data_IF_200568146772
#
_entry.id   IF_200568146772
#
_cell.length_a   1.000
_cell.length_b   1.000
_cell.length_c   1.000
_cell.angle_alpha   90.00
_cell.angle_beta   90.00
_cell.angle_gamma   90.00
#
_symmetry.space_group_name_H-M   'P 1'
#
loop_
_entity.id
_entity.type
_entity.pdbx_description
1 polymer ?
#
# COMPACT_ATOMS: atom_id res chain seq x y z
N UNK A 1 19.62 8.24 -16.28
CA UNK A 1 18.73 7.45 -17.66
C UNK A 1 17.08 7.53 -17.90
N UNK A 2 17.07 8.78 -19.27
CA UNK A 2 15.45 8.57 -19.72
C UNK A 2 15.71 7.42 -20.58
N UNK A 3 14.88 6.61 -19.93
CA UNK A 3 14.19 4.86 -20.65
C UNK A 3 13.72 5.53 -21.93
N UNK A 4 14.47 5.11 -23.08
CA UNK A 4 14.00 4.65 -24.41
C UNK A 4 12.33 4.07 -24.16
N UNK A 5 11.58 4.72 -24.56
CA UNK A 5 9.63 4.53 -23.90
C UNK A 5 10.06 3.42 -24.42
N UNK A 6 8.80 2.38 -23.30
CA UNK A 6 8.60 1.28 -23.31
C UNK A 6 7.27 0.80 -24.58
N UNK A 7 7.82 -0.11 -25.91
CA UNK A 7 7.17 -0.51 -26.82
C UNK A 7 5.42 -0.77 -26.64
N UNK A 8 5.20 0.26 -27.12
CA UNK A 8 3.06 0.14 -27.08
C UNK A 8 2.69 -1.26 -26.93
N UNK A 9 2.80 -2.02 -27.59
CA UNK A 9 2.25 -3.42 -27.96
C UNK A 9 2.89 -4.04 -26.76
N UNK A 10 4.11 -3.86 -25.50
CA UNK A 10 4.36 -3.95 -24.52
C UNK A 10 3.68 -3.80 -23.50
N UNK A 11 3.30 -2.16 -23.56
CA UNK A 11 2.61 -1.60 -22.09
C UNK A 11 1.00 -2.25 -22.46
N UNK A 12 0.58 -2.62 -23.66
CA UNK A 12 -0.51 -3.01 -23.52
C UNK A 12 -0.85 -4.45 -23.26
N UNK A 13 -0.02 -5.16 -23.18
CA UNK A 13 0.65 -6.57 -22.45
C UNK A 13 0.37 -6.16 -21.26
N UNK A 14 1.52 -5.67 -20.67
CA UNK A 14 1.12 -5.56 -19.53
C UNK A 14 -0.50 -4.66 -18.20
N UNK A 15 -0.77 -3.66 -19.18
CA UNK A 15 -1.85 -3.21 -18.96
C UNK A 15 -2.61 -4.53 -18.75
N UNK A 16 -3.05 -5.37 -19.62
CA UNK A 16 -3.89 -6.14 -19.72
C UNK A 16 -4.14 -7.49 -18.74
N UNK A 17 -2.40 -7.42 -18.70
CA UNK A 17 -2.20 -8.51 -17.33
C UNK A 17 -2.37 -7.69 -15.96
N UNK A 18 -2.27 -6.73 -15.86
CA UNK A 18 -2.62 -6.02 -14.73
C UNK A 18 -4.37 -5.87 -14.00
N UNK A 19 -4.79 -5.60 -15.07
CA UNK A 19 -6.54 -5.88 -15.38
C UNK A 19 -6.63 -7.10 -14.55
N UNK A 20 -6.18 -8.22 -15.83
CA UNK A 20 -6.68 -9.64 -15.22
C UNK A 20 -6.32 -9.44 -13.69
N UNK A 21 -4.86 -9.47 -13.35
CA UNK A 21 -4.95 -9.19 -11.90
C UNK A 21 -5.47 -8.84 -11.14
N UNK A 22 -6.20 -7.34 -10.91
CA UNK A 22 -6.80 -6.60 -10.67
C UNK A 22 -8.28 -7.70 -10.15
N UNK A 23 -8.21 -8.76 -11.24
CA UNK A 23 -9.78 -9.56 -11.05
C UNK A 23 -9.84 -10.19 -9.49
N UNK A 24 -7.91 -10.77 -9.54
CA UNK A 24 -7.90 -11.57 -8.76
C UNK A 24 -8.03 -11.58 -7.42
N UNK A 25 -7.10 -10.37 -7.45
CA UNK A 25 -7.03 -9.27 -5.86
C UNK A 25 -8.44 -9.21 -5.72
N UNK A 26 -9.09 -8.70 -6.55
CA UNK A 26 -11.16 -8.65 -5.92
C UNK A 26 -11.56 -9.86 -5.37
N UNK A 27 -11.26 -10.72 -6.26
CA UNK A 27 -11.90 -12.10 -5.60
C UNK A 27 -11.08 -12.77 -4.38
N UNK A 28 -10.20 -12.38 -4.16
CA UNK A 28 -9.00 -12.98 -2.91
C UNK A 28 -9.42 -11.98 -1.58
N UNK A 29 -9.86 -10.29 -1.78
CA UNK A 29 -9.32 -9.77 -0.76
C UNK A 29 -11.26 -9.48 0.19
N UNK A 30 -11.94 -10.46 -0.01
CA UNK A 30 -13.13 -10.88 0.85
C UNK A 30 -12.69 -12.12 2.16
N UNK A 31 -11.89 -11.84 2.99
CA UNK A 31 -11.29 -13.20 4.06
C UNK A 31 -12.21 -13.46 4.87
N UNK A 32 -13.72 -12.91 5.18
CA UNK A 32 -14.63 -12.99 6.35
C UNK A 32 -16.00 -14.31 5.08
N UNK A 33 -16.01 -13.59 4.11
CA UNK A 33 -16.64 -14.93 3.34
C UNK A 33 -16.28 -15.54 2.28
N UNK A 34 -15.44 -16.59 2.52
CA UNK A 34 -15.28 -17.31 1.35
C UNK A 34 -16.58 -18.23 0.68
N UNK A 35 -16.72 -17.24 -0.80
CA UNK A 35 -17.63 -17.00 -1.19
C UNK A 35 -17.18 -18.39 -2.32
N UNK A 36 -17.99 -19.03 -2.80
CA UNK A 36 -16.91 -20.04 -3.86
C UNK A 36 -16.51 -19.85 -5.07
N UNK A 37 -15.92 -18.40 -5.26
CA UNK A 37 -15.13 -17.54 -6.53
C UNK A 37 -13.57 -17.13 -5.86
N UNK A 38 -13.93 -17.72 -4.61
CA UNK A 38 -12.09 -16.87 -4.13
C UNK A 38 -11.42 -18.24 -4.06
N UNK A 39 -9.98 -18.24 -4.58
CA UNK A 39 -9.53 -19.74 -4.65
C UNK A 39 -8.55 -19.69 -3.05
N UNK A 40 -8.44 -18.53 -2.84
CA UNK A 40 -8.14 -18.66 -1.47
C UNK A 40 -8.78 -18.62 -0.19
N UNK A 41 -8.57 -19.97 1.20
CA UNK A 41 -8.96 -20.16 1.92
C UNK A 41 -8.29 -19.17 3.31
N UNK A 42 -8.89 -18.54 3.75
CA UNK A 42 -8.68 -17.43 4.80
C UNK A 42 -8.57 -17.71 6.23
N UNK A 43 -7.99 -17.84 6.76
CA UNK A 43 -7.88 -18.13 8.57
C UNK A 43 -7.47 -17.11 9.17
N UNK A 44 -8.25 -16.82 10.56
CA UNK A 44 -8.25 -15.38 11.12
C UNK A 44 -6.84 -15.95 11.89
N UNK A 45 -5.98 -14.59 12.14
CA UNK A 45 -4.76 -14.88 12.87
C UNK A 45 -5.11 -14.32 14.48
N UNK A 46 -5.56 -14.75 15.53
CA UNK A 46 -5.76 -14.15 16.50
C UNK A 46 -6.66 -13.24 16.87
N UNK A 47 -6.87 -12.02 17.39
CA UNK A 47 -7.26 -11.07 18.15
C UNK A 47 -6.94 -10.46 16.71
N UNK A 48 -7.94 -9.07 16.86
CA UNK A 48 -7.62 -7.74 16.17
C UNK A 48 -6.16 -6.92 16.65
N UNK A 49 -5.20 -7.06 16.00
CA UNK A 49 -3.65 -6.48 16.99
C UNK A 49 -4.01 -4.96 16.88
N UNK A 50 -3.02 -4.29 17.40
CA UNK A 50 -2.85 -2.54 17.78
C UNK A 50 -3.47 -1.67 16.55
N UNK A 51 -4.13 -1.01 16.76
CA UNK A 51 -4.50 -0.20 15.64
C UNK A 51 -5.88 -0.83 14.52
N UNK A 52 -6.49 -2.37 15.06
CA UNK A 52 -8.06 -2.11 14.59
C UNK A 52 -7.65 -3.23 13.61
N UNK A 53 -6.35 -3.87 13.28
CA UNK A 53 -6.04 -4.86 12.00
C UNK A 53 -6.36 -6.27 12.12
N UNK A 54 -7.33 -7.04 11.49
CA UNK A 54 -7.47 -8.10 11.40
C UNK A 54 -6.98 -8.71 10.86
N UNK A 55 -5.91 -9.62 11.02
CA UNK A 55 -5.03 -10.25 9.82
C UNK A 55 -5.65 -12.11 10.09
N UNK A 56 -5.16 -12.47 8.53
CA UNK A 56 -5.89 -13.64 8.11
C UNK A 56 -4.15 -14.11 7.09
N UNK A 57 -4.21 -15.17 7.51
CA UNK A 57 -3.52 -16.27 6.67
C UNK A 57 -4.21 -17.30 5.69
N UNK A 58 -3.35 -17.35 4.57
CA UNK A 58 -4.30 -17.83 3.32
C UNK A 58 -3.41 -19.27 3.09
N UNK A 59 -4.33 -19.93 2.57
CA UNK A 59 -3.95 -21.79 2.08
C UNK A 59 -5.16 -21.50 0.32
N UNK A 60 -3.89 -21.22 -0.79
CA UNK A 60 -4.92 -21.60 -1.71
C UNK A 60 -5.28 -23.24 -2.10
N UNK A 61 -6.63 -23.14 -2.42
CA UNK A 61 -7.41 -24.52 -2.69
C UNK A 61 -6.89 -25.42 -3.44
N UNK A 62 -6.90 -24.80 -4.52
CA UNK A 62 -6.30 -25.27 -6.16
C UNK A 62 -4.52 -26.34 -6.10
N UNK A 63 -3.90 -25.71 -4.72
CA UNK A 63 -2.69 -26.19 -4.24
C UNK A 63 -3.04 -27.55 -3.50
N UNK A 64 -2.82 -29.11 -3.86
CA UNK A 64 -3.35 -29.60 -3.12
C UNK A 64 -2.06 -30.38 -1.85
N UNK A 65 -0.98 -30.10 -2.47
CA UNK A 65 0.20 -30.05 -1.60
C UNK A 65 0.90 -28.61 -1.21
N UNK A 66 0.87 -28.16 0.42
CA UNK A 66 1.05 -27.44 1.05
C UNK A 66 2.59 -27.02 1.15
N UNK A 67 3.54 -27.97 1.02
CA UNK A 67 4.52 -27.72 0.88
C UNK A 67 5.50 -27.64 -0.41
N UNK A 68 4.44 -27.60 -1.65
CA UNK A 68 4.91 -27.40 -3.26
C UNK A 68 4.59 -25.71 -3.08
N UNK A 69 4.05 -24.84 -2.00
CA UNK A 69 3.57 -23.67 -2.56
C UNK A 69 4.69 -23.00 -1.74
N UNK A 70 5.25 -22.54 -2.95
CA UNK A 70 6.44 -21.32 -2.71
C UNK A 70 5.91 -19.73 -1.96
N UNK A 71 4.53 -19.91 -2.11
CA UNK A 71 3.77 -18.61 -1.92
C UNK A 71 3.15 -18.50 -0.11
N UNK A 72 3.32 -17.15 0.30
CA UNK A 72 3.51 -16.88 1.40
C UNK A 72 2.22 -15.68 1.31
N UNK A 73 0.75 -16.06 2.05
CA UNK A 73 -0.47 -15.29 1.88
C UNK A 73 -0.90 -15.22 3.14
N UNK A 74 -1.18 -13.38 3.35
CA UNK A 74 -1.38 -12.96 4.50
C UNK A 74 -2.47 -11.68 3.90
N UNK A 75 -3.65 -11.64 4.59
CA UNK A 75 -4.68 -10.35 4.01
C UNK A 75 -4.51 -9.59 5.66
N UNK A 76 -4.65 -8.25 5.27
CA UNK A 76 -5.50 -7.62 6.69
C UNK A 76 -6.26 -6.76 6.06
N UNK A 77 -7.55 -6.14 7.14
CA UNK A 77 -8.25 -6.11 6.94
C UNK A 77 -8.89 -4.41 8.69
N UNK A 78 -9.09 -3.71 8.05
CA UNK A 78 -9.19 -2.35 8.84
C UNK A 78 -10.55 -2.01 8.74
N UNK A 79 -11.04 -0.95 9.68
CA UNK A 79 -11.91 0.17 8.87
C UNK A 79 -11.50 1.50 9.29
N UNK A 80 -11.36 2.22 8.06
CA UNK A 80 -10.82 3.63 8.15
C UNK A 80 -11.77 4.62 8.54
N UNK A 81 -12.17 5.39 9.57
CA UNK A 81 -13.13 6.27 9.81
C UNK A 81 -12.63 7.87 8.96
N UNK A 82 -12.91 6.97 7.62
CA UNK A 82 -12.82 8.41 6.25
C UNK A 82 -13.69 7.74 5.35
N UNK A 83 -14.47 7.96 4.47
CA UNK A 83 -15.06 8.03 3.30
C UNK A 83 -14.15 7.60 2.51
N UNK A 84 -14.75 6.44 1.69
CA UNK A 84 -13.52 6.32 0.29
C UNK A 84 -12.97 6.37 -0.46
N UNK A 85 -13.81 8.04 -0.43
CA UNK A 85 -13.08 9.45 -2.07
C UNK A 85 -11.77 9.63 -1.14
N UNK A 86 -11.61 9.79 -0.12
CA UNK A 86 -10.34 10.09 0.66
C UNK A 86 -9.13 9.73 0.91
N UNK A 87 -9.67 8.24 1.35
CA UNK A 87 -9.04 7.27 1.37
C UNK A 87 -7.89 6.85 0.53
N UNK A 88 -8.85 7.11 -0.55
CA UNK A 88 -8.86 6.42 -2.28
C UNK A 88 -7.41 7.09 -2.61
N UNK A 89 -7.93 8.55 -2.74
CA UNK A 89 -7.18 10.02 -3.00
C UNK A 89 -5.41 10.29 -2.35
N UNK A 90 -6.35 9.73 -1.24
CA UNK A 90 -4.50 9.40 -1.02
C UNK A 90 -3.33 8.43 -0.72
N UNK A 91 -3.90 7.45 -0.68
CA UNK A 91 -3.36 5.83 -1.36
C UNK A 91 -3.18 6.27 -2.63
N UNK A 92 -3.81 6.71 -3.22
CA UNK A 92 -3.41 7.14 -4.97
C UNK A 92 -2.01 7.89 -5.49
N UNK A 93 -1.95 8.81 -4.55
CA UNK A 93 -1.53 9.88 -4.29
C UNK A 93 -0.23 9.99 -3.53
N UNK A 94 0.20 8.34 -2.92
CA UNK A 94 1.11 8.17 -1.47
C UNK A 94 2.25 8.67 -1.67
N UNK A 95 2.33 8.95 -3.21
CA UNK A 95 4.08 9.23 -3.41
C UNK A 95 4.52 11.11 -3.25
N UNK A 96 3.34 11.87 -3.61
CA UNK A 96 3.46 13.21 -3.24
C UNK A 96 2.99 13.58 -2.47
N UNK A 97 2.36 13.00 -1.46
CA UNK A 97 2.00 12.78 0.29
C UNK A 97 3.12 12.96 1.32
N UNK A 98 4.77 13.34 1.17
CA UNK A 98 5.77 12.66 1.70
C UNK A 98 5.45 12.66 3.48
N UNK A 99 4.40 12.93 4.00
CA UNK A 99 3.65 12.94 5.52
C UNK A 99 3.22 11.35 5.58
N UNK A 100 1.73 11.26 4.54
CA UNK A 100 1.52 9.94 4.50
C UNK A 100 2.53 8.67 4.21
N UNK A 101 3.37 8.90 2.99
CA UNK A 101 4.40 8.14 2.94
C UNK A 101 5.34 7.69 4.29
N UNK A 102 5.69 8.30 4.74
CA UNK A 102 6.75 8.16 5.83
C UNK A 102 5.62 7.80 6.88
N UNK A 103 4.25 7.68 7.39
CA UNK A 103 3.61 7.10 7.91
C UNK A 103 3.08 5.64 7.30
N UNK A 104 2.95 5.27 6.17
CA UNK A 104 2.33 4.06 5.30
C UNK A 104 3.24 3.07 5.08
N UNK A 105 4.71 3.85 4.46
CA UNK A 105 5.87 2.92 3.59
C UNK A 105 6.80 3.17 4.14
N UNK A 106 7.70 4.43 4.48
CA UNK A 106 8.86 4.00 5.07
C UNK A 106 9.49 3.26 6.59
N UNK A 107 8.30 2.90 7.15
CA UNK A 107 8.61 1.48 8.20
C UNK A 107 8.81 0.03 7.08
N UNK A 108 8.22 0.23 6.19
CA UNK A 108 8.48 -1.46 5.02
C UNK A 108 9.31 -1.38 3.97
N UNK A 109 8.86 0.11 3.23
CA UNK A 109 9.42 0.32 1.56
C UNK A 109 10.76 0.85 2.17
N UNK A 110 11.65 1.09 1.45
CA UNK A 110 13.49 0.94 1.72
C UNK A 110 13.31 1.48 0.50
N UNK A 111 12.89 1.89 -0.46
CA UNK A 111 12.88 2.93 -1.90
C UNK A 111 11.99 2.42 -3.46
N UNK A 112 11.21 3.11 -3.69
CA UNK A 112 10.59 2.65 -4.38
C UNK A 112 10.88 3.99 -5.80
N UNK A 113 10.77 3.31 -6.90
CA UNK A 113 10.71 4.56 -8.26
C UNK A 113 9.87 3.66 -9.03
N UNK A 114 9.37 4.68 -9.60
CA UNK A 114 8.50 4.60 -11.07
C UNK A 114 9.36 4.65 -12.26
N UNK A 115 9.14 3.43 -13.16
CA UNK A 115 10.18 3.32 -14.10
C UNK A 115 9.50 3.69 -15.24
N UNK A 116 7.99 3.33 -15.10
CA UNK A 116 7.30 3.36 -16.96
C UNK A 116 5.91 4.14 -16.37
N UNK A 117 5.16 5.10 -16.61
CA UNK A 117 4.03 5.62 -16.06
C UNK A 117 3.18 5.24 -17.79
N UNK A 118 2.39 4.38 -18.03
CA UNK A 118 1.52 3.77 -19.05
C UNK A 118 0.48 4.70 -19.34
N UNK A 119 -0.53 4.57 -18.59
CA UNK A 119 -1.79 5.62 -18.48
C UNK A 119 -2.10 6.07 -16.95
N UNK A 120 -2.32 7.25 -16.87
CA UNK A 120 -2.84 8.04 -15.94
C UNK A 120 -4.17 9.00 -15.96
N UNK A 121 -5.28 8.31 -15.50
CA UNK A 121 -6.51 9.87 -15.86
C UNK A 121 -6.70 10.00 -14.37
N UNK A 122 -7.31 10.58 -13.46
CA UNK A 122 -7.79 10.99 -12.24
C UNK A 122 -7.37 10.06 -11.16
N UNK A 123 -8.10 8.85 -11.17
CA UNK A 123 -8.25 7.60 -10.34
C UNK A 123 -7.97 6.10 -10.98
N UNK A 124 -7.21 6.32 -12.09
CA UNK A 124 -7.29 5.19 -12.83
C UNK A 124 -5.77 5.57 -13.04
N UNK A 125 -4.97 4.60 -12.83
CA UNK A 125 -3.42 4.66 -13.25
C UNK A 125 -3.14 3.36 -13.43
N UNK A 126 -1.94 3.24 -14.48
CA UNK A 126 -0.98 1.87 -14.94
C UNK A 126 0.53 2.36 -15.19
N UNK A 127 0.77 1.56 -14.39
CA UNK A 127 2.70 1.99 -14.36
C UNK A 127 3.54 0.63 -13.84
N UNK A 128 4.70 0.64 -14.31
CA UNK A 128 5.68 -0.23 -14.05
C UNK A 128 6.50 0.32 -12.71
N UNK A 129 6.70 -0.47 -11.52
CA UNK A 129 8.06 0.16 -10.67
C UNK A 129 8.44 -0.98 -10.36
N UNK A 130 10.00 -0.07 -10.36
CA UNK A 130 11.05 -1.04 -8.87
C UNK A 130 10.78 -0.47 -7.48
N UNK A 131 10.58 -1.66 -6.01
CA UNK A 131 10.34 -1.40 -5.38
C UNK A 131 11.62 -1.95 -4.43
N UNK A 132 12.22 -1.69 -3.28
CA UNK A 132 12.82 -2.79 -1.91
C UNK A 132 12.09 -2.47 -0.98
N UNK A 133 11.68 -3.51 -0.51
CA UNK A 133 11.36 -4.10 0.82
C UNK A 133 12.13 -4.49 1.58
N UNK A 134 12.08 -4.02 2.88
CA UNK A 134 12.49 -4.83 4.15
C UNK A 134 12.31 -5.71 4.86
N UNK A 135 12.80 -6.56 5.01
CA UNK A 135 12.16 -7.79 5.92
C UNK A 135 12.20 -7.67 7.38
N UNK A 136 11.18 -7.93 7.95
CA UNK A 136 11.36 -7.83 9.24
C UNK A 136 12.11 -8.72 10.01
N UNK A 137 13.01 -9.65 9.55
CA UNK A 137 14.20 -10.23 10.35
C UNK A 137 15.32 -9.64 10.07
N UNK A 138 16.43 -9.37 10.68
CA UNK A 138 17.87 -9.08 10.18
C UNK A 138 18.59 -10.88 9.67
N UNK A 139 17.80 -11.47 9.98
CA UNK A 139 18.38 -13.09 9.33
C UNK A 139 17.76 -13.30 8.34
N UNK A 140 17.13 -12.52 7.45
CA UNK A 140 16.61 -12.48 6.00
C UNK A 140 16.60 -11.47 5.22
N UNK A 141 17.26 -11.71 4.15
CA UNK A 141 17.97 -10.41 2.95
C UNK A 141 16.88 -9.69 2.37
N UNK A 142 16.73 -8.07 2.09
CA UNK A 142 15.69 -7.65 1.84
C UNK A 142 15.32 -7.93 0.34
N UNK A 143 14.01 -7.49 0.28
CA UNK A 143 13.58 -7.81 -1.40
C UNK A 143 13.62 -6.63 -2.03
N UNK A 144 13.58 -7.07 -3.36
CA UNK A 144 13.41 -5.58 -4.33
C UNK A 144 12.31 -6.93 -5.16
N UNK A 145 11.67 -5.97 -5.85
CA UNK A 145 10.53 -6.02 -6.78
C UNK A 145 10.45 -5.26 -8.10
N UNK A 146 10.14 -5.75 -9.29
CA UNK A 146 9.57 -5.32 -10.78
C UNK A 146 8.15 -5.49 -10.54
N UNK A 147 7.38 -4.91 -10.52
CA UNK A 147 5.97 -4.89 -10.76
C UNK A 147 5.13 -4.22 -11.41
N UNK A 148 4.05 -4.12 -12.65
CA UNK A 148 2.95 -3.57 -12.87
C UNK A 148 1.83 -2.88 -11.92
N UNK A 149 1.51 -1.74 -11.53
CA UNK A 149 0.54 -1.44 -10.57
C UNK A 149 -0.38 -1.02 -11.51
N UNK A 150 -1.51 -1.64 -11.02
CA UNK A 150 -2.85 -0.89 -11.94
C UNK A 150 -3.78 -0.54 -10.75
N UNK A 151 -4.02 0.83 -10.79
CA UNK A 151 -5.24 1.50 -10.11
C UNK A 151 -6.54 1.68 -10.56
N UNK A 152 -7.26 1.26 -10.07
CA UNK A 152 -8.98 1.36 -11.09
C UNK A 152 -10.16 2.13 -9.37
N UNK A 153 -11.03 2.85 -9.63
CA UNK A 153 -12.46 2.72 -9.10
C UNK A 153 -13.12 1.45 -9.69
N UNK A 154 -14.11 0.55 -8.91
CA UNK A 154 -14.68 -0.16 -9.24
C UNK A 154 -15.62 -0.75 -8.66
N UNK A 155 -17.27 -1.53 -9.01
CA UNK A 155 -18.23 -1.55 -8.44
C UNK A 155 -17.73 -2.81 -7.78
N UNK A 156 -17.87 -3.04 -6.25
CA UNK A 156 -18.01 -4.87 -5.73
C UNK A 156 -18.61 -4.67 -5.15
N UNK A 157 -19.23 -6.51 -5.36
CA UNK A 157 -20.33 -7.07 -4.95
C UNK A 157 -19.93 -6.67 -2.80
N UNK A 158 -21.54 -6.32 -2.57
CA UNK A 158 -21.78 -5.97 -1.15
C UNK A 158 -21.80 -7.18 -0.66
N UNK A 159 -21.80 -7.20 0.48
CA UNK A 159 -21.53 -8.33 1.70
C UNK A 159 -22.86 -8.23 2.22
N UNK A 160 -23.61 -7.21 1.92
CA UNK A 160 -24.76 -6.72 2.74
C UNK A 160 -26.33 -7.40 2.65
N UNK A 161 -25.98 -6.81 0.98
CA UNK A 161 -27.07 -6.76 0.31
C UNK A 161 -26.97 -7.80 -0.83
N UNK A 162 -27.84 -8.76 -0.99
CA UNK A 162 -27.23 -9.99 -2.43
C UNK A 162 -28.09 -9.55 -3.73
N UNK A 163 -27.20 -9.43 -4.56
CA UNK A 163 -27.48 -8.76 -6.02
C UNK A 163 -26.90 -6.99 -5.97
N UNK A 164 -26.30 -6.61 -5.08
CA UNK A 164 -26.29 -5.25 -5.00
C UNK A 164 -24.55 -5.41 -5.13
N UNK A 165 -23.97 -4.19 -5.95
CA UNK A 165 -22.58 -3.54 -5.30
C UNK A 165 -22.61 -2.06 -4.78
N UNK A 166 -21.18 -2.25 -3.85
CA UNK A 166 -20.54 -1.39 -3.80
C UNK A 166 -19.75 -0.44 -4.31
N UNK A 167 -19.37 0.54 -4.13
CA UNK A 167 -18.32 1.67 -4.57
C UNK A 167 -16.88 0.96 -4.16
N UNK A 168 -15.91 1.06 -4.66
CA UNK A 168 -14.70 0.80 -4.37
C UNK A 168 -13.18 0.92 -5.13
N UNK A 169 -12.20 0.86 -4.67
CA UNK A 169 -10.78 1.28 -5.18
C UNK A 169 -10.03 0.20 -5.09
N UNK A 170 -9.58 -0.03 -6.03
CA UNK A 170 -8.26 -0.92 -5.72
C UNK A 170 -6.60 -0.41 -6.32
N UNK A 171 -5.67 -1.13 -5.87
CA UNK A 171 -4.21 -0.68 -6.26
C UNK A 171 -3.79 -2.21 -6.22
N UNK A 172 -3.76 -2.82 -7.62
CA UNK A 172 -2.87 -4.08 -6.80
C UNK A 172 -1.71 -3.84 -7.93
N UNK A 173 -0.82 -4.93 -7.54
CA UNK A 173 0.33 -5.40 -7.93
C UNK A 173 1.00 -5.94 -8.24
N UNK A 174 1.64 -6.44 -9.55
CA UNK A 174 2.02 -7.79 -9.90
C UNK A 174 3.50 -8.16 -10.61
N UNK A 175 4.32 -8.62 -10.15
CA UNK A 175 5.34 -8.83 -10.41
C UNK A 175 5.66 -9.29 -11.91
N UNK A 176 6.57 -8.47 -12.41
CA UNK A 176 6.69 -8.66 -14.36
C UNK A 176 8.26 -8.99 -13.94
N UNK A 177 9.13 -9.76 -15.12
CA UNK A 177 10.21 -9.35 -15.81
C UNK A 177 10.61 -8.56 -16.62
N UNK A 178 11.47 -7.57 -16.43
CA UNK A 178 12.08 -6.75 -17.25
C UNK A 178 13.19 -7.11 -17.34
N UNK A 179 13.68 -7.25 -18.89
CA UNK A 179 15.27 -7.42 -19.09
C UNK A 179 15.90 -6.87 -19.08
N UNK A 180 15.54 -5.39 -18.94
CA UNK A 180 16.57 -3.42 -19.01
C UNK A 180 16.47 -3.46 -17.19
N UNK A 181 15.97 -4.32 -16.39
CA UNK A 181 15.76 -3.98 -14.85
C UNK A 181 15.87 -4.78 -14.55
N UNK A 182 17.89 -5.53 -14.43
CA UNK A 182 18.15 -7.29 -13.51
C UNK A 182 18.32 -6.91 -12.17
N UNK A 183 18.20 -7.87 -11.56
CA UNK A 183 18.27 -8.19 -9.94
C UNK A 183 19.68 -7.09 -9.66
N UNK A 184 19.38 -6.97 -8.35
CA UNK A 184 20.63 -6.16 -7.59
C UNK A 184 21.18 -7.36 -6.72
N UNK A 185 21.34 -8.12 -7.23
CA UNK A 185 22.23 -9.40 -6.35
C UNK A 185 22.49 -9.69 -5.15
N UNK A 186 23.69 -8.50 -5.35
CA UNK A 186 24.46 -7.64 -3.92
C UNK A 186 23.82 -7.10 -2.93
N UNK A 187 22.69 -6.55 -3.41
CA UNK A 187 21.96 -5.61 -2.19
C UNK A 187 20.53 -6.41 -1.87
N UNK A 188 19.98 -6.89 -2.62
CA UNK A 188 18.46 -7.77 -2.78
C UNK A 188 18.45 -9.02 -3.33
N UNK A 189 17.10 -9.56 -2.96
CA UNK A 189 16.87 -10.94 -3.44
C UNK A 189 15.79 -10.21 -4.13
N UNK A 190 15.75 -10.97 -5.06
CA UNK A 190 14.26 -10.51 -6.36
C UNK A 190 13.37 -11.69 -5.83
N UNK A 191 12.33 -10.61 -5.20
CA UNK A 191 11.22 -11.27 -4.98
C UNK A 191 9.82 -11.48 -6.03
N UNK A 192 9.02 -12.46 -5.96
CA UNK A 192 7.70 -12.50 -6.98
C UNK A 192 6.48 -12.17 -5.91
N UNK A 193 5.81 -10.87 -5.98
CA UNK A 193 4.50 -10.71 -5.79
C UNK A 193 3.58 -10.48 -6.78
N UNK A 194 2.31 -11.08 -6.36
CA UNK A 194 0.98 -11.67 -7.34
C UNK A 194 -0.14 -11.41 -6.89
N UNK A 195 -0.90 -10.48 -7.66
CA UNK A 195 -2.45 -10.14 -7.54
C UNK A 195 -2.68 -9.73 -6.24
N UNK A 196 -1.25 -8.77 -5.73
CA UNK A 196 -1.44 -8.32 -4.27
C UNK A 196 -1.77 -6.39 -4.22
N UNK A 197 -2.25 -6.41 -2.76
CA UNK A 197 -2.19 -4.88 -3.09
C UNK A 197 -3.71 -4.52 -2.35
N UNK A 198 -3.60 -3.37 -2.39
CA UNK A 198 -4.91 -2.80 -1.62
C UNK A 198 -6.58 -2.49 -2.35
N UNK A 199 -7.66 -3.03 -1.59
CA UNK A 199 -8.41 -3.04 -1.95
C UNK A 199 -9.32 -2.08 -1.32
N UNK A 200 -9.82 -1.12 -1.16
CA UNK A 200 -11.11 -0.37 -0.32
C UNK A 200 -12.43 -0.40 -0.85
N UNK A 201 -13.71 -0.51 0.01
CA UNK A 201 -14.62 -0.49 0.07
C UNK A 201 -15.89 0.64 0.61
N UNK A 202 -16.46 0.83 0.00
CA UNK A 202 -17.84 1.90 0.61
C UNK A 202 -18.50 0.54 1.84
N UNK A 203 -19.16 1.27 3.41
CA UNK A 203 -19.39 0.33 3.82
C UNK A 203 -20.77 1.06 4.17
N UNK A 204 -21.89 0.38 4.77
CA UNK A 204 -23.06 1.19 4.88
C UNK A 204 -22.86 2.25 5.93
N UNK A 205 -21.56 2.49 6.87
CA UNK A 205 -22.15 3.53 7.60
C UNK A 205 -21.11 4.12 6.62
N UNK A 206 -22.03 5.65 6.50
CA UNK A 206 -21.51 7.21 6.34
C UNK A 206 -20.05 6.93 6.79
N UNK A 207 -19.13 7.97 6.10
CA UNK A 207 -17.71 8.18 6.46
C UNK A 207 -16.84 6.91 7.56
N UNK A 208 -17.23 5.78 6.80
CA UNK A 208 -16.00 4.41 7.19
C UNK A 208 -16.19 3.84 5.63
N UNK A 209 -14.44 3.33 5.45
CA UNK A 209 -14.04 2.36 4.56
C UNK A 209 -13.66 1.62 5.06
N UNK A 210 -13.64 0.26 4.47
CA UNK A 210 -13.54 -0.87 4.54
C UNK A 210 -11.84 -0.90 3.69
N UNK A 211 -11.05 -0.75 4.75
CA UNK A 211 -9.62 -1.40 3.42
C UNK A 211 -8.95 -2.56 4.15
N UNK A 212 -8.64 -2.92 2.53
CA UNK A 212 -7.89 -5.02 3.15
C UNK A 212 -6.85 -4.53 2.13
N UNK A 213 -5.82 -5.10 2.50
CA UNK A 213 -4.57 -5.49 1.93
C UNK A 213 -4.70 -6.88 1.67
N UNK A 214 -3.92 -7.35 1.19
CA UNK A 214 -3.92 -8.65 0.31
C UNK A 214 -2.58 -8.71 -0.09
N UNK A 215 -1.42 -9.67 -0.11
CA UNK A 215 0.02 -10.05 -0.12
C UNK A 215 -0.13 -11.50 -0.70
N UNK A 216 0.15 -11.85 -1.72
CA UNK A 216 0.65 -13.13 -1.99
C UNK A 216 2.40 -13.28 -2.61
N UNK A 217 2.79 -13.62 -1.74
CA UNK A 217 4.47 -13.44 -2.26
C UNK A 217 5.37 -14.71 -1.68
N UNK A 218 5.89 -14.94 -3.11
CA UNK A 218 7.16 -15.62 -3.30
C UNK A 218 8.40 -14.99 -2.85
N UNK A 219 9.32 -15.23 -1.55
CA UNK A 219 10.11 -14.44 -1.27
C UNK A 219 11.01 -15.09 -1.63
N UNK A 220 12.00 -16.16 -2.16
CA UNK A 220 12.67 -16.42 -2.90
C UNK A 220 13.70 -17.01 -2.36
N UNK A 221 14.78 -17.41 -2.48
CA UNK A 221 16.02 -18.12 -1.60
C UNK A 221 15.18 -19.17 -0.67
N UNK A 222 16.03 -19.44 0.50
CA UNK A 222 15.94 -20.64 1.96
C UNK A 222 15.63 -19.91 2.59
N UNK A 223 15.14 -18.67 2.82
CA UNK A 223 14.43 -18.30 4.52
C UNK A 223 13.33 -19.09 4.95
N UNK A 224 13.24 -19.93 6.09
CA UNK A 224 12.12 -20.11 6.95
C UNK A 224 10.61 -19.96 6.34
N UNK A 225 10.30 -20.43 6.31
CA UNK A 225 8.67 -20.21 6.34
C UNK A 225 7.41 -19.33 7.34
N UNK A 226 8.79 -19.41 8.64
CA UNK A 226 7.78 -18.61 9.86
C UNK A 226 8.64 -17.16 9.33
N UNK A 227 9.75 -16.49 9.03
CA UNK A 227 10.51 -15.67 8.80
C UNK A 227 9.92 -15.03 7.97
N UNK A 228 8.95 -15.61 6.52
CA UNK A 228 8.36 -15.29 5.60
C UNK A 228 6.98 -14.79 5.64
N UNK A 229 6.36 -15.61 6.82
CA UNK A 229 5.10 -15.25 6.84
C UNK A 229 5.49 -13.89 8.05
N UNK A 230 5.86 -14.17 9.04
CA UNK A 230 6.43 -12.87 10.21
C UNK A 230 6.73 -11.53 9.10
N UNK A 231 7.68 -11.73 8.22
CA UNK A 231 7.36 -10.54 7.80
C UNK A 231 6.37 -9.74 6.27
N UNK A 232 5.29 -10.80 5.76
CA UNK A 232 4.59 -10.56 5.58
C UNK A 232 3.35 -9.63 6.50
N UNK A 233 2.74 -10.34 7.67
CA UNK A 233 2.14 -9.66 8.91
C UNK A 233 2.55 -8.16 8.59
N UNK A 234 4.13 -8.29 9.21
CA UNK A 234 5.04 -6.91 9.15
C UNK A 234 4.49 -6.33 8.03
N UNK A 235 4.37 -6.64 7.07
CA UNK A 235 4.12 -5.60 5.64
C UNK A 235 2.93 -5.21 5.81
N UNK A 236 1.58 -6.46 6.01
CA UNK A 236 -0.08 -6.00 6.06
C UNK A 236 -0.53 -5.35 7.01
N UNK A 237 0.46 -4.88 8.21
CA UNK A 237 0.18 -3.53 9.25
C UNK A 237 0.00 -2.10 8.44
N UNK A 238 0.89 -2.21 6.93
CA UNK A 238 0.61 -0.78 6.79
C UNK A 238 -0.61 -0.22 6.90
N UNK A 239 -1.86 -1.54 6.49
CA UNK A 239 -3.18 -1.15 6.57
C UNK A 239 -3.76 -0.22 7.93
N UNK A 240 -3.60 -0.53 9.02
CA UNK A 240 -3.27 0.00 10.33
C UNK A 240 -2.97 1.42 10.37
N UNK A 241 -1.28 1.75 9.69
CA UNK A 241 -1.14 2.53 9.65
C UNK A 241 -1.68 3.25 8.71
N UNK A 242 -2.47 3.15 7.32
CA UNK A 242 -3.35 4.00 7.23
C UNK A 242 -4.50 4.71 7.86
N UNK A 243 -5.20 3.62 8.26
CA UNK A 243 -6.08 3.49 9.61
C UNK A 243 -5.94 4.63 10.70
N UNK A 244 -4.67 4.93 11.02
CA UNK A 244 -4.02 5.51 12.39
C UNK A 244 -4.15 7.05 11.81
N UNK A 245 -3.02 7.33 10.51
CA UNK A 245 -3.46 9.03 9.76
C UNK A 245 -4.40 9.32 9.90
N UNK A 246 -5.40 8.43 9.51
CA UNK A 246 -6.94 9.75 8.95
C UNK A 246 -7.13 9.17 10.42
N UNK A 247 -7.29 8.96 11.92
CA UNK A 247 -7.69 9.02 12.77
C UNK A 247 -6.93 10.31 13.72
N UNK A 248 -6.00 10.54 13.29
CA UNK A 248 -4.72 11.41 14.47
C UNK A 248 -5.37 12.76 13.24
N UNK A 249 -5.35 12.95 11.63
CA UNK A 249 -5.49 13.98 10.95
C UNK A 249 -6.79 14.66 11.29
N UNK A 250 -8.05 13.72 11.63
CA UNK A 250 -9.63 14.55 11.72
C UNK A 250 -9.28 14.16 12.97
N UNK A 251 -8.75 13.88 14.28
CA UNK A 251 -8.69 14.24 15.98
C UNK A 251 -8.11 15.69 15.50
N UNK A 252 -7.15 16.32 14.63
CA UNK A 252 -6.56 17.62 14.59
C UNK A 252 -7.37 18.16 13.46
N UNK A 253 -8.50 17.54 12.64
CA UNK A 253 -9.29 18.58 12.31
C UNK A 253 -10.39 19.37 13.28
N UNK A 254 -10.35 18.85 14.39
CA UNK A 254 -11.49 19.16 15.74
C UNK A 254 -10.79 20.20 16.41
N UNK A 255 -9.44 20.29 15.69
CA UNK A 255 -7.76 21.06 16.46
C UNK A 255 -7.45 22.08 15.31
N UNK A 256 -7.98 22.81 14.37
CA UNK A 256 -7.94 23.81 13.22
C UNK A 256 -6.52 23.83 13.11
N UNK A 257 -6.33 22.89 12.66
CA UNK A 257 -4.90 22.27 11.77
C UNK A 257 -5.10 23.24 10.12
N UNK A 258 -3.82 23.97 9.99
CA UNK A 258 -4.25 24.39 8.44
C UNK A 258 -4.16 23.49 7.47
N UNK A 259 -4.96 23.50 6.38
CA UNK A 259 -5.11 23.13 5.00
C UNK A 259 -3.74 23.23 3.77
N UNK A 260 -2.88 22.32 3.99
CA UNK A 260 -1.76 22.54 2.98
C UNK A 260 -2.10 22.65 1.60
N UNK A 261 -2.25 23.99 1.25
CA UNK A 261 -2.58 24.21 -0.45
C UNK A 261 -1.22 23.95 -0.72
N UNK A 262 -0.84 23.07 -1.73
CA UNK A 262 0.84 22.88 -2.24
C UNK A 262 1.04 24.18 -2.84
N UNK A 263 0.47 25.14 -2.75
CA UNK A 263 1.19 26.49 -3.90
C UNK A 263 2.10 27.74 -3.11
N UNK A 264 1.55 27.26 -1.89
CA UNK A 264 2.70 28.66 -0.71
C UNK A 264 4.01 28.26 -0.67
N UNK A 265 4.67 27.12 -1.47
CA UNK A 265 5.94 26.97 -0.90
C UNK A 265 7.23 28.26 -0.88
N UNK A 266 6.50 28.88 -2.58
CA UNK A 266 7.57 30.28 -2.43
C UNK A 266 7.61 31.90 -1.65
N UNK A 267 6.50 31.68 -0.97
CA UNK A 267 6.50 32.87 -0.51
C UNK A 267 6.56 32.78 1.22
N UNK A 268 6.88 32.08 2.02
CA UNK A 268 7.06 31.75 3.15
C UNK A 268 8.09 31.47 4.19
N UNK A 269 9.94 31.69 3.18
CA UNK A 269 10.90 31.46 3.91
C UNK A 269 11.16 32.72 4.29
N UNK A 270 10.17 33.51 4.71
CA UNK A 270 10.48 34.86 5.54
C UNK A 270 10.61 34.84 6.80
N UNK A 271 9.33 34.21 7.17
CA UNK A 271 8.29 34.59 8.20
C UNK A 271 8.65 34.07 9.84
N UNK A 272 10.09 33.12 10.03
CA UNK A 272 10.35 33.15 11.10
C UNK A 272 9.31 31.92 11.66
N UNK A 273 8.59 31.29 11.14
CA UNK A 273 8.26 30.11 11.84
C UNK A 273 8.17 28.81 11.01
N UNK A 274 7.95 27.55 11.57
CA UNK A 274 8.40 26.02 11.07
C UNK A 274 7.18 26.45 10.33
N UNK A 275 7.89 25.70 8.93
CA UNK A 275 6.73 25.38 7.53
C UNK A 275 5.65 24.04 7.96
N UNK A 276 6.25 23.25 9.06
CA UNK A 276 5.86 21.65 9.46
C UNK A 276 4.66 22.33 10.37
N UNK A 277 5.02 22.83 11.78
CA UNK A 277 3.84 23.81 12.91
C UNK A 277 3.27 24.52 13.01
N UNK A 278 3.60 25.63 11.87
CA UNK A 278 3.61 26.75 12.00
C UNK A 278 3.65 27.78 13.25
N UNK A 279 4.13 27.05 14.10
CA UNK A 279 4.94 27.66 15.21
C UNK A 279 5.94 28.86 15.07
N UNK A 280 6.08 29.93 15.61
CA UNK A 280 6.92 31.04 15.42
C UNK A 280 7.84 30.36 16.19
N UNK A 281 9.58 30.56 15.67
CA UNK A 281 11.08 30.47 16.63
C UNK A 281 10.70 31.74 17.39
N UNK A 282 11.00 31.75 18.57
CA UNK A 282 10.83 33.43 19.19
C UNK A 282 12.37 33.90 19.05
N UNK A 283 11.72 35.50 19.21
CA UNK A 283 12.71 36.50 18.88
C UNK A 283 14.01 36.28 19.71
N UNK A 284 13.68 35.87 20.70
CA UNK A 284 14.92 35.75 22.20
C UNK A 284 14.51 34.84 22.87
N UNK A 285 15.68 33.41 22.74
CA UNK A 285 15.99 32.34 23.76
C UNK A 285 17.08 31.38 22.48
N UNK A 286 18.20 30.58 23.60
CA UNK A 286 18.46 30.05 22.34
C UNK A 286 17.92 28.50 21.06
N UNK A 287 18.66 28.35 20.55
CA UNK A 287 18.26 27.27 19.01
C UNK A 287 17.19 26.02 19.37
N UNK A 288 16.29 26.84 18.93
CA UNK A 288 14.84 25.59 19.10
C UNK A 288 14.80 25.13 18.33
N UNK A 289 14.87 23.65 18.54
CA UNK A 289 14.55 22.47 17.35
C UNK A 289 12.90 22.14 17.35
N UNK A 290 12.14 22.31 16.06
CA UNK A 290 11.11 21.75 16.57
C UNK A 290 10.88 20.15 16.87
N UNK A 291 9.72 20.06 17.82
CA UNK A 291 9.67 18.37 18.01
C UNK A 291 9.26 17.89 16.57
N UNK A 292 8.48 18.37 15.67
CA UNK A 292 7.50 17.97 14.96
C UNK A 292 8.30 17.58 13.63
N UNK A 293 9.48 18.47 12.89
CA UNK A 293 10.35 18.32 11.93
C UNK A 293 12.19 18.34 12.38
N UNK A 294 12.25 18.87 13.48
CA UNK A 294 13.44 18.79 14.03
C UNK A 294 14.52 19.74 13.19
N UNK A 295 14.01 20.65 12.61
CA UNK A 295 14.70 21.51 11.91
C UNK A 295 15.02 22.79 13.13
N UNK A 296 15.71 23.09 13.00
CA UNK A 296 16.61 23.99 14.31
C UNK A 296 16.67 25.40 13.19
N UNK A 297 16.22 26.50 14.07
CA UNK A 297 16.69 27.83 13.56
C UNK A 297 16.76 28.68 14.80
#
# INVERSE_FOLDING_TARGET
>A
MQAAGLPPQYAAELTKLAKVNTKVLLACSNPRNSNAGSPIQWTPLGKPVDGGVQLYTGNDSSIHDKSQSALNLVCGVVYVQAPLHEVSHALGNLTTNPYLKRVVDDPVVIDSRTLYDMDKRDRRATRIQWMSIRSASALMQHRDFVVVQHQDEVAIPSTSSRGSTVRGWVSCIHSVNLPMVPPFTQTYLRGGVYASGFVLRETNQRRITEAVVVLKVDFKGYAPRLLCTGTLKAWAMCVGRVAKYFRTHRSADNLHLPRVHLDDAHQLAGNGRCWVCHDRFGVHSDKHSCRKCHKVQ
#
